data_IF_293894552529
#
_entry.id   IF_293894552529
#
_cell.length_a   1.000
_cell.length_b   1.000
_cell.length_c   1.000
_cell.angle_alpha   90.00
_cell.angle_beta   90.00
_cell.angle_gamma   90.00
#
_symmetry.space_group_name_H-M   'P 1'
#
loop_
_entity.id
_entity.type
_entity.pdbx_description
1 polymer ?
#
# COMPACT_ATOMS: atom_id res chain seq x y z
N UNK A 1 -28.26 -16.78 -3.75
CA UNK A 1 -28.07 -15.18 -3.47
C UNK A 1 -26.78 -15.08 -2.54
N UNK A 2 -26.04 -14.11 -2.75
CA UNK A 2 -25.46 -13.40 -1.11
C UNK A 2 -25.48 -12.15 -2.35
N UNK A 3 -25.94 -10.96 -2.27
CA UNK A 3 -26.17 -9.52 -1.95
C UNK A 3 -25.78 -9.54 -0.49
N UNK A 4 -25.18 -9.91 0.00
CA UNK A 4 -24.06 -9.36 1.12
C UNK A 4 -23.92 -7.75 0.97
N UNK A 5 -24.49 -6.69 2.07
CA UNK A 5 -24.85 -5.45 1.52
C UNK A 5 -23.61 -5.04 3.23
N UNK A 6 -22.69 -5.80 2.80
CA UNK A 6 -21.53 -5.62 3.53
C UNK A 6 -20.06 -5.03 2.80
N UNK A 7 -19.25 -4.39 3.54
CA UNK A 7 -18.17 -3.46 2.90
C UNK A 7 -17.27 -4.38 2.26
N UNK A 8 -17.22 -4.45 0.83
CA UNK A 8 -16.48 -4.89 -0.47
C UNK A 8 -15.43 -4.69 -0.25
N UNK A 9 -14.75 -5.89 0.43
CA UNK A 9 -12.98 -6.09 -0.03
C UNK A 9 -12.30 -5.94 -0.74
N UNK A 10 -11.14 -4.99 -0.93
CA UNK A 10 -10.24 -5.65 -1.45
C UNK A 10 -8.81 -5.88 -1.16
N UNK A 11 -8.23 -6.95 -2.21
CA UNK A 11 -6.72 -7.13 -1.30
C UNK A 11 -5.94 -7.36 -2.84
N UNK A 12 -4.56 -7.57 -2.27
CA UNK A 12 -3.61 -7.36 -3.45
C UNK A 12 -2.09 -7.27 -2.90
N UNK A 13 -1.79 -7.09 -3.73
CA UNK A 13 -0.10 -6.91 -3.52
C UNK A 13 0.57 -6.33 -4.27
N UNK A 14 1.92 -5.65 -3.97
CA UNK A 14 2.36 -4.48 -5.11
C UNK A 14 4.26 -4.96 -5.39
N UNK A 15 4.52 -4.89 -5.84
CA UNK A 15 6.24 -5.38 -6.07
C UNK A 15 6.93 -4.03 -6.34
N UNK A 16 7.90 -3.14 -6.18
CA UNK A 16 8.32 -2.21 -6.11
C UNK A 16 9.36 -2.78 -7.52
N UNK A 17 9.29 -2.37 -8.87
CA UNK A 17 10.07 -2.75 -9.67
C UNK A 17 11.78 -2.25 -9.63
N UNK A 18 11.65 -0.76 -9.48
CA UNK A 18 12.90 0.30 -9.49
C UNK A 18 13.14 0.62 -8.20
N UNK A 19 13.76 0.06 -7.33
CA UNK A 19 13.69 0.98 -5.87
C UNK A 19 14.73 2.48 -6.06
N UNK A 20 14.55 3.33 -5.21
CA UNK A 20 14.33 4.38 -5.51
C UNK A 20 13.83 5.45 -6.07
N UNK A 21 12.33 4.32 -7.11
CA UNK A 21 11.57 5.16 -7.47
C UNK A 21 10.09 4.80 -6.89
N UNK A 22 9.34 5.90 -6.67
CA UNK A 22 8.02 6.26 -6.15
C UNK A 22 6.83 5.45 -6.73
N UNK A 23 6.05 4.29 -6.60
CA UNK A 23 5.44 3.60 -7.38
C UNK A 23 4.03 3.42 -6.69
N UNK A 24 3.05 3.88 -7.64
CA UNK A 24 1.64 3.60 -6.80
C UNK A 24 0.95 1.75 -6.80
N UNK A 25 0.43 1.86 -5.46
CA UNK A 25 0.17 0.48 -4.77
C UNK A 25 -0.55 -0.25 -5.76
N UNK A 26 -1.29 0.77 -7.01
CA UNK A 26 -2.58 0.09 -8.01
C UNK A 26 -2.58 0.97 -8.76
N UNK A 27 -2.74 0.60 -10.28
CA UNK A 27 -2.49 1.81 -11.32
C UNK A 27 -4.15 2.41 -11.61
N UNK A 28 -5.28 2.02 -10.87
CA UNK A 28 -6.52 2.31 -11.46
C UNK A 28 -7.03 2.77 -10.23
N UNK A 29 -7.71 4.24 -9.96
CA UNK A 29 -8.46 4.72 -9.04
C UNK A 29 -9.51 3.74 -7.87
N UNK A 30 -9.50 3.52 -6.56
CA UNK A 30 -10.25 2.85 -5.96
C UNK A 30 -10.75 3.77 -4.81
N UNK A 31 -11.80 4.30 -4.47
CA UNK A 31 -12.13 4.50 -3.33
C UNK A 31 -11.74 4.04 -2.60
N UNK A 32 -11.47 3.98 -1.06
CA UNK A 32 -11.74 3.07 0.03
C UNK A 32 -11.93 4.11 1.47
N UNK A 33 -11.94 3.46 2.34
CA UNK A 33 -12.81 4.03 3.64
C UNK A 33 -11.21 3.54 4.59
N UNK A 34 -10.69 2.26 4.43
CA UNK A 34 -8.88 2.12 4.87
C UNK A 34 -8.43 1.18 4.17
N UNK A 35 -7.40 1.07 4.46
CA UNK A 35 -6.11 0.37 3.82
C UNK A 35 -5.22 -0.07 5.17
N UNK A 36 -4.96 -1.43 4.90
CA UNK A 36 -3.57 -1.69 5.74
C UNK A 36 -2.83 -2.58 4.73
N UNK A 37 -1.59 -2.15 5.27
CA UNK A 37 -0.63 -2.40 4.16
C UNK A 37 0.70 -3.29 5.00
N UNK A 38 1.41 -4.15 4.30
CA UNK A 38 2.08 -5.06 5.29
C UNK A 38 3.10 -5.27 4.05
N UNK A 39 4.27 -4.66 4.62
CA UNK A 39 5.54 -5.24 4.02
C UNK A 39 5.37 -6.71 3.78
N UNK A 40 6.04 -6.95 2.86
CA UNK A 40 6.15 -8.53 2.72
C UNK A 40 7.45 -8.88 3.48
N UNK A 41 7.06 -10.39 4.19
CA UNK A 41 7.75 -10.96 4.91
C UNK A 41 9.86 -11.18 4.72
N UNK A 42 9.59 -11.15 2.94
CA UNK A 42 10.50 -11.42 2.19
C UNK A 42 11.33 -10.24 1.71
N UNK A 43 10.92 -8.91 2.11
CA UNK A 43 11.50 -7.95 1.97
C UNK A 43 13.06 -8.06 3.17
N UNK A 44 14.23 -7.35 2.39
CA UNK A 44 15.70 -7.62 3.28
C UNK A 44 15.60 -5.96 3.61
N UNK A 45 15.16 -4.84 2.97
CA UNK A 45 14.86 -3.79 3.47
C UNK A 45 13.72 -2.71 3.78
N UNK A 46 13.29 -1.98 3.88
CA UNK A 46 12.35 -1.22 4.56
C UNK A 46 11.42 -0.61 3.01
N UNK A 47 10.35 -0.63 3.11
CA UNK A 47 9.23 -0.05 2.21
C UNK A 47 8.76 1.35 3.04
N UNK A 48 8.97 2.27 2.54
CA UNK A 48 8.32 3.54 2.25
C UNK A 48 7.15 3.40 1.82
N UNK A 49 5.83 4.03 2.23
CA UNK A 49 4.65 4.03 2.32
C UNK A 49 4.46 5.68 2.30
N UNK A 50 3.83 6.32 1.15
CA UNK A 50 3.56 7.93 0.93
C UNK A 50 3.00 8.03 -0.40
N UNK A 51 2.90 9.90 -0.87
CA UNK A 51 2.53 10.04 -2.03
C UNK A 51 3.76 9.89 -2.93
N UNK A 52 3.24 10.39 -3.83
CA UNK A 52 3.94 10.44 -5.29
C UNK A 52 5.63 10.87 -5.39
N UNK A 53 5.81 11.17 -4.34
CA UNK A 53 7.20 11.95 -3.82
C UNK A 53 7.75 11.27 -2.96
N UNK A 54 7.24 9.78 -2.46
CA UNK A 54 8.16 8.89 -1.25
C UNK A 54 9.06 8.61 -1.51
N UNK A 55 10.59 8.36 -0.64
CA UNK A 55 11.17 8.03 -0.73
C UNK A 55 12.28 7.69 0.75
N UNK A 56 13.00 7.00 0.84
CA UNK A 56 13.94 6.47 2.00
C UNK A 56 14.02 7.70 3.21
N UNK A 57 13.93 8.94 2.57
CA UNK A 57 14.47 10.10 3.75
C UNK A 57 12.77 10.78 4.13
N UNK A 58 11.30 10.81 3.28
CA UNK A 58 10.35 10.80 3.80
C UNK A 58 9.58 10.31 5.10
N UNK A 59 10.05 9.17 5.24
CA UNK A 59 9.67 8.23 6.62
C UNK A 59 10.68 7.45 7.06
N UNK A 60 10.34 6.32 8.10
CA UNK A 60 11.17 5.58 8.82
C UNK A 60 10.85 3.95 7.86
N UNK A 61 9.71 4.22 7.18
CA UNK A 61 9.55 2.54 6.13
C UNK A 61 8.86 1.66 7.44
N UNK A 62 8.63 0.52 6.45
CA UNK A 62 8.12 -0.66 7.31
C UNK A 62 9.03 -1.72 6.84
N UNK A 63 9.44 -1.88 8.10
CA UNK A 63 10.38 -3.65 8.58
C UNK A 63 9.86 -4.78 7.23
N UNK A 64 10.02 -5.92 7.24
CA UNK A 64 9.82 -6.75 6.75
C UNK A 64 8.32 -7.22 8.41
N UNK A 65 7.19 -7.49 7.93
CA UNK A 65 5.84 -7.91 8.71
C UNK A 65 5.48 -7.19 9.30
N UNK A 66 6.36 -5.72 8.95
CA UNK A 66 5.61 -4.64 9.79
C UNK A 66 4.64 -4.03 8.58
N UNK A 67 3.24 -3.48 9.77
CA UNK A 67 2.00 -3.04 8.95
C UNK A 67 1.92 -1.52 9.52
N UNK A 68 0.90 -1.16 8.51
CA UNK A 68 0.24 0.70 8.88
C UNK A 68 -1.06 0.46 8.36
N UNK A 69 -2.28 1.23 8.66
CA UNK A 69 -2.83 1.47 8.70
C UNK A 69 -3.64 2.66 8.23
N UNK A 70 -4.28 2.89 7.24
CA UNK A 70 -4.51 4.31 6.91
C UNK A 70 -5.83 3.92 6.84
N UNK A 71 -6.38 5.10 7.66
CA UNK A 71 -8.08 5.47 7.44
C UNK A 71 -8.69 7.05 6.81
N UNK A 72 -9.42 7.22 6.24
CA UNK A 72 -9.86 8.19 6.13
C UNK A 72 -11.52 8.59 6.51
N UNK A 73 -11.81 9.54 6.66
CA UNK A 73 -12.96 10.29 7.46
C UNK A 73 -14.43 10.09 6.36
N UNK A 74 -14.03 10.71 4.61
CA UNK A 74 -14.44 10.43 3.57
C UNK A 74 -14.28 9.03 2.98
N UNK A 75 -12.80 9.65 2.12
CA UNK A 75 -12.71 8.32 1.47
C UNK A 75 -10.92 8.55 0.99
N UNK A 76 -10.41 7.39 0.45
CA UNK A 76 -9.11 7.89 0.03
C UNK A 76 -8.61 6.72 -1.29
N UNK A 77 -8.38 7.30 -2.33
CA UNK A 77 -7.81 6.84 -3.47
C UNK A 77 -6.80 5.60 -3.28
N UNK A 78 -6.87 4.53 -3.06
CA UNK A 78 -5.29 3.66 -3.49
C UNK A 78 -4.49 3.82 -4.48
N UNK A 79 -5.00 4.87 -5.88
CA UNK A 79 -3.75 5.00 -6.42
C UNK A 79 -3.24 5.93 -5.84
N UNK A 80 -3.64 7.05 -4.97
CA UNK A 80 -2.39 7.81 -4.28
C UNK A 80 -1.48 7.15 -3.50
N UNK A 81 -1.84 6.32 -2.70
CA UNK A 81 -0.84 5.82 -2.32
C UNK A 81 0.39 4.56 -3.23
N UNK A 82 1.30 5.59 -2.76
CA UNK A 82 2.53 5.01 -3.14
C UNK A 82 3.77 4.39 -2.86
N UNK A 83 4.78 3.26 -3.09
CA UNK A 83 5.48 2.45 -2.24
C UNK A 83 6.91 2.83 -2.96
N UNK A 84 7.99 3.23 -2.16
CA UNK A 84 9.24 3.37 -2.59
C UNK A 84 10.19 2.37 -1.74
N UNK A 85 11.49 1.62 -2.19
CA UNK A 85 11.97 0.25 -1.89
C UNK A 85 13.26 0.08 -1.78
N UNK A 86 13.92 0.23 -0.99
CA UNK A 86 15.58 0.09 -0.84
C UNK A 86 16.31 -0.56 -1.85
N UNK A 87 15.50 -2.43 -2.02
CA UNK A 87 16.01 -2.79 -3.12
C UNK A 87 14.61 -3.61 -4.13
N UNK A 88 15.70 -3.65 -5.77
CA UNK A 88 14.16 -4.13 -6.51
C UNK A 88 13.49 -5.20 -5.98
N UNK A 89 12.58 -5.44 -6.28
CA UNK A 89 11.61 -6.49 -6.05
C UNK A 89 11.18 -6.86 -4.87
N UNK A 90 11.38 -5.64 -3.65
CA UNK A 90 10.53 -5.59 -2.54
C UNK A 90 9.41 -4.76 -2.64
N UNK A 91 8.34 -5.27 -1.57
CA UNK A 91 7.15 -4.79 -1.71
C UNK A 91 5.73 -4.88 -0.99
N UNK A 92 4.63 -4.84 -0.92
CA UNK A 92 3.79 -5.19 0.25
C UNK A 92 2.46 -5.65 -0.54
N UNK A 93 1.76 -6.16 0.98
CA UNK A 93 0.86 -6.61 0.67
C UNK A 93 -0.37 -5.45 0.97
N UNK A 94 -1.64 -5.59 0.75
CA UNK A 94 -2.81 -4.57 0.75
C UNK A 94 -4.48 -5.18 1.28
N UNK A 95 -4.80 -4.91 2.49
CA UNK A 95 -6.21 -5.12 1.81
C UNK A 95 -6.97 -3.81 2.73
N UNK A 96 -8.02 -3.24 1.96
CA UNK A 96 -8.92 -2.07 1.86
C UNK A 96 -10.63 -2.53 1.93
N UNK A 97 -11.13 -1.43 2.79
CA UNK A 97 -12.62 -1.47 2.29
C UNK A 97 -13.09 -0.70 1.91
N UNK A 98 -13.88 -1.11 0.51
CA UNK A 98 -14.29 -0.11 -0.31
C UNK A 98 -15.43 0.98 0.22
N UNK A 99 -15.37 2.13 -0.14
CA UNK A 99 -15.53 2.95 0.33
C UNK A 99 -16.97 3.02 -0.45
#
# INVERSE_FOLDING_TARGET
>A
MANSEGPVLLSGGKTVAVAGTAEAIVSASRRVKSVVIIAKSGNTNRVYVGGADVNSATNGGLSAGQSVTIESVEWLDLADIYLNVGFNGEGVDFYAVKA
#
